data_IF_645312455917
#
_entry.id   IF_645312455917
#
_cell.length_a   1.000
_cell.length_b   1.000
_cell.length_c   1.000
_cell.angle_alpha   90.00
_cell.angle_beta   90.00
_cell.angle_gamma   90.00
#
_symmetry.space_group_name_H-M   'P 1'
#
loop_
_entity.id
_entity.type
_entity.pdbx_description
1 polymer ?
#
# COMPACT_ATOMS: atom_id res chain seq x y z
N UNK A 1 11.07 7.68 -16.69
CA UNK A 1 10.79 8.01 -15.01
C UNK A 1 11.60 9.09 -14.99
N UNK A 2 12.91 8.65 -14.71
CA UNK A 2 14.16 9.44 -14.06
C UNK A 2 14.25 10.72 -14.63
N UNK A 3 14.15 10.93 -15.99
CA UNK A 3 14.26 12.12 -16.68
C UNK A 3 12.88 13.17 -16.07
N UNK A 4 12.04 12.59 -16.27
CA UNK A 4 10.79 13.48 -16.08
C UNK A 4 10.15 14.16 -14.77
N UNK A 5 11.23 13.01 -13.57
CA UNK A 5 11.28 13.42 -11.85
C UNK A 5 12.33 15.01 -12.02
N UNK A 6 12.79 14.91 -13.31
CA UNK A 6 14.29 15.75 -12.91
C UNK A 6 13.85 17.07 -13.52
N UNK A 7 12.60 16.83 -14.35
CA UNK A 7 11.76 17.72 -15.23
C UNK A 7 10.60 18.93 -14.01
N UNK A 8 10.40 17.55 -13.62
CA UNK A 8 9.36 18.40 -12.49
C UNK A 8 9.61 19.12 -11.29
N UNK A 9 11.02 18.74 -10.97
CA UNK A 9 11.44 18.90 -9.80
C UNK A 9 12.02 20.38 -10.51
N UNK A 10 12.42 20.89 -11.52
CA UNK A 10 12.67 22.32 -11.51
C UNK A 10 11.30 23.08 -12.04
N UNK A 11 10.28 22.41 -11.87
CA UNK A 11 8.77 23.12 -11.79
C UNK A 11 7.92 22.84 -13.45
N UNK A 12 8.54 21.67 -14.20
CA UNK A 12 7.90 21.28 -15.08
C UNK A 12 6.77 20.81 -14.96
N UNK A 13 5.51 21.64 -15.17
CA UNK A 13 4.67 21.07 -14.35
C UNK A 13 3.56 19.64 -15.71
N UNK A 14 3.84 19.52 -16.61
CA UNK A 14 3.78 18.49 -17.15
C UNK A 14 4.11 17.22 -17.30
N UNK A 15 5.11 17.58 -17.01
CA UNK A 15 6.11 15.96 -16.48
C UNK A 15 6.12 15.39 -15.49
N UNK A 16 5.48 16.53 -14.18
CA UNK A 16 5.04 16.17 -13.00
C UNK A 16 3.61 15.51 -12.96
N UNK A 17 2.52 15.74 -13.74
CA UNK A 17 0.83 15.31 -14.71
C UNK A 17 1.45 14.47 -14.78
N UNK A 18 2.20 13.55 -15.44
CA UNK A 18 2.91 12.62 -16.33
C UNK A 18 3.25 11.57 -15.43
N UNK A 19 4.59 12.06 -14.45
CA UNK A 19 4.61 10.93 -13.59
C UNK A 19 3.90 10.55 -12.93
N UNK A 20 2.66 11.21 -12.32
CA UNK A 20 0.77 11.20 -11.32
C UNK A 20 0.59 10.07 -12.26
N UNK A 21 -0.01 10.51 -13.12
CA UNK A 21 -0.96 9.23 -13.93
C UNK A 21 -0.39 8.35 -14.15
N UNK A 22 1.26 8.22 -14.06
CA UNK A 22 1.66 6.58 -13.65
C UNK A 22 1.32 5.77 -12.76
N UNK A 23 2.12 6.47 -11.58
CA UNK A 23 1.63 6.51 -10.67
C UNK A 23 0.61 5.95 -9.82
N UNK A 24 -0.52 6.69 -10.46
CA UNK A 24 -1.95 7.19 -9.39
C UNK A 24 -2.60 5.24 -9.27
N UNK A 25 -2.31 4.47 -10.31
CA UNK A 25 -3.09 3.08 -9.91
C UNK A 25 -2.46 2.22 -8.83
N UNK A 26 -1.35 2.75 -9.30
CA UNK A 26 -0.17 1.74 -8.08
C UNK A 26 -0.73 2.34 -6.82
N UNK A 27 -0.27 3.80 -6.40
CA UNK A 27 -0.74 4.61 -4.95
C UNK A 27 -2.64 4.57 -4.82
N UNK A 28 -3.22 4.18 -5.78
CA UNK A 28 -4.76 3.56 -5.21
C UNK A 28 -4.54 2.51 -4.39
N UNK A 29 -4.18 1.45 -5.18
CA UNK A 29 -3.97 0.39 -5.01
C UNK A 29 -3.09 0.09 -3.54
N UNK A 30 -2.60 0.76 -3.43
CA UNK A 30 -1.41 0.88 -2.05
C UNK A 30 -2.99 1.53 -0.91
N UNK A 31 -3.51 2.36 -1.11
CA UNK A 31 -4.43 3.38 -0.07
C UNK A 31 -5.64 2.31 0.12
N UNK A 32 -6.17 1.62 -0.67
CA UNK A 32 -7.37 1.06 -0.70
C UNK A 32 -6.65 -0.51 0.38
N UNK A 33 -5.42 -0.52 0.43
CA UNK A 33 -5.28 -1.85 1.42
C UNK A 33 -5.04 -1.51 2.74
N UNK A 34 -4.83 -0.28 2.88
CA UNK A 34 -4.87 0.39 4.49
C UNK A 34 -6.14 0.68 4.63
N UNK A 35 -7.10 1.65 3.59
CA UNK A 35 -8.44 2.21 4.24
C UNK A 35 -9.23 1.58 3.89
N UNK A 36 -9.42 0.21 3.11
CA UNK A 36 -10.39 -0.28 2.62
C UNK A 36 -12.21 0.11 2.13
N UNK A 37 -11.86 1.21 1.18
CA UNK A 37 -12.87 2.27 1.32
C UNK A 37 -12.37 3.12 0.05
N UNK A 38 -13.54 3.46 -0.82
CA UNK A 38 -12.69 4.02 -1.91
C UNK A 38 -12.82 5.31 -2.23
N UNK A 39 -13.47 6.02 -1.30
CA UNK A 39 -14.07 7.29 -1.36
C UNK A 39 -12.32 8.02 -0.38
N UNK A 40 -11.90 7.09 0.86
CA UNK A 40 -11.19 7.56 1.98
C UNK A 40 -9.53 7.33 1.16
N UNK A 41 -9.63 6.21 -0.14
CA UNK A 41 -8.52 6.07 -0.74
C UNK A 41 -8.10 7.16 -1.72
N UNK A 42 -9.19 7.71 -2.48
CA UNK A 42 -9.24 8.82 -3.72
C UNK A 42 -8.80 10.10 -2.84
N UNK A 43 -9.01 10.26 -2.13
CA UNK A 43 -8.79 11.42 -0.50
C UNK A 43 -7.21 11.13 -0.52
N UNK A 44 -6.73 10.36 -0.07
CA UNK A 44 -5.21 9.93 0.41
C UNK A 44 -4.36 9.93 -0.64
N UNK A 45 -4.90 9.16 -2.07
CA UNK A 45 -4.09 9.97 -3.13
C UNK A 45 -4.22 11.04 -3.69
N UNK A 46 -5.35 12.07 -3.43
CA UNK A 46 -5.19 13.01 -3.66
C UNK A 46 -4.41 13.87 -3.13
N UNK A 47 -4.32 14.25 -1.56
CA UNK A 47 -3.64 14.63 -0.45
C UNK A 47 -2.10 14.58 -0.55
N UNK A 48 -1.77 12.98 -0.75
CA UNK A 48 -0.32 12.67 -1.50
C UNK A 48 0.28 13.12 -2.43
N UNK A 49 -0.76 13.40 -3.84
CA UNK A 49 0.00 13.74 -5.01
C UNK A 49 -0.07 15.82 -4.54
N UNK A 50 -1.19 16.12 -3.94
CA UNK A 50 -0.43 17.49 -3.56
C UNK A 50 0.60 17.78 -2.60
N UNK A 51 0.98 17.24 -2.06
CA UNK A 51 2.42 16.73 -1.10
C UNK A 51 3.23 16.44 -2.01
N UNK A 52 3.24 15.73 -2.55
CA UNK A 52 4.10 15.63 -3.32
C UNK A 52 4.69 16.77 -4.27
N UNK A 53 3.51 17.42 -5.09
CA UNK A 53 4.05 18.53 -5.66
C UNK A 53 4.62 19.52 -4.88
N UNK A 54 3.87 19.79 -3.78
CA UNK A 54 4.78 20.98 -3.27
C UNK A 54 6.00 20.72 -2.36
N UNK A 55 6.22 19.59 -2.42
CA UNK A 55 7.61 18.99 -1.86
C UNK A 55 8.54 18.04 -2.76
N UNK A 56 8.47 18.24 -4.28
CA UNK A 56 9.10 17.42 -5.10
C UNK A 56 10.67 17.84 -4.87
N UNK A 57 10.68 19.10 -4.68
CA UNK A 57 12.08 20.12 -4.94
C UNK A 57 12.87 19.48 -3.44
N UNK A 58 12.35 18.47 -2.72
CA UNK A 58 13.30 18.56 -1.74
C UNK A 58 13.40 16.54 -1.74
N UNK A 59 13.04 16.29 -2.72
CA UNK A 59 13.28 15.05 -2.93
C UNK A 59 15.11 14.79 -3.58
N UNK A 60 15.84 14.21 -2.71
CA UNK A 60 17.49 13.84 -2.81
C UNK A 60 17.54 13.69 -4.45
N UNK A 61 17.35 11.85 -4.20
CA UNK A 61 17.74 11.47 -5.75
C UNK A 61 16.67 11.41 -6.24
N UNK A 62 16.18 11.53 -7.64
CA UNK A 62 15.19 11.08 -8.63
C UNK A 62 15.03 9.39 -8.33
N UNK A 63 16.29 8.65 -8.19
CA UNK A 63 15.79 7.33 -8.53
C UNK A 63 14.73 6.50 -7.35
N UNK A 64 14.29 7.33 -6.06
CA UNK A 64 13.89 6.92 -5.21
C UNK A 64 12.23 7.83 -5.29
N UNK A 65 11.82 8.42 -6.56
CA UNK A 65 10.66 8.75 -6.24
C UNK A 65 9.44 8.08 -6.39
N UNK A 66 9.77 7.12 -6.44
CA UNK A 66 8.65 6.16 -6.53
C UNK A 66 8.02 5.23 -4.86
N UNK A 67 9.46 5.16 -4.25
CA UNK A 67 9.58 5.24 -3.00
C UNK A 67 8.90 6.17 -1.57
N UNK A 68 9.43 7.29 -2.39
CA UNK A 68 9.34 8.62 -1.87
C UNK A 68 7.72 9.45 -1.83
N UNK A 69 6.57 9.16 -2.98
CA UNK A 69 5.49 9.28 -3.04
C UNK A 69 4.77 8.27 -2.38
N UNK A 70 5.34 6.97 -2.17
CA UNK A 70 4.24 5.92 -1.96
C UNK A 70 4.65 5.84 0.31
N UNK A 71 5.79 6.25 0.71
CA UNK A 71 5.96 7.29 2.12
C UNK A 71 4.70 7.90 1.93
N UNK A 72 4.87 8.98 1.43
CA UNK A 72 3.56 10.02 1.53
C UNK A 72 2.56 9.57 1.79
N UNK A 73 2.13 8.76 0.81
CA UNK A 73 0.55 8.54 1.03
C UNK A 73 0.71 7.60 2.00
N UNK A 74 1.32 6.57 2.61
CA UNK A 74 0.82 6.07 3.41
C UNK A 74 1.03 6.99 4.46
N UNK A 75 2.04 7.63 5.01
CA UNK A 75 1.16 8.86 5.65
C UNK A 75 -0.09 8.68 5.80
N UNK A 76 -0.16 9.84 4.68
CA UNK A 76 -1.84 9.88 4.70
C UNK A 76 -3.06 9.02 5.11
N UNK A 77 -2.90 7.81 3.89
CA UNK A 77 -3.60 6.76 4.52
C UNK A 77 -3.62 6.35 6.32
N UNK A 78 -2.83 6.02 6.75
CA UNK A 78 -2.60 6.14 8.39
C UNK A 78 -3.21 7.35 9.29
N UNK A 79 -3.13 8.30 8.83
CA UNK A 79 -3.67 9.45 9.63
C UNK A 79 -5.02 8.88 9.01
N UNK A 80 -5.83 9.36 8.46
CA UNK A 80 -7.16 8.95 7.82
C UNK A 80 -7.69 7.68 8.34
N UNK A 81 -6.87 6.84 8.35
CA UNK A 81 -7.68 5.25 8.56
C UNK A 81 -7.68 5.32 10.72
N UNK A 82 -6.59 5.91 11.35
CA UNK A 82 -6.28 6.21 12.87
C UNK A 82 -7.40 7.62 13.04
N UNK A 83 -7.94 8.48 12.14
CA UNK A 83 -8.85 9.37 12.40
C UNK A 83 -10.22 9.05 12.45
N UNK A 84 -10.92 7.70 11.47
CA UNK A 84 -12.01 7.05 11.31
C UNK A 84 -11.90 6.44 12.26
N UNK A 85 -10.84 5.47 13.03
CA UNK A 85 -10.72 4.53 13.99
C UNK A 85 -11.61 5.42 15.66
N UNK A 86 -11.38 6.19 15.65
CA UNK A 86 -11.33 7.41 16.85
C UNK A 86 -12.85 7.81 16.78
N UNK A 87 -13.53 7.99 15.97
CA UNK A 87 -14.72 8.62 15.02
C UNK A 87 -15.51 7.40 15.65
N UNK A 88 -15.49 6.10 15.36
CA UNK A 88 -16.03 4.93 15.72
C UNK A 88 -15.87 4.55 17.22
N UNK A 89 -15.08 4.65 17.92
CA UNK A 89 -14.94 4.65 19.26
C UNK A 89 -16.11 5.77 20.11
N UNK A 90 -15.97 6.69 19.49
CA UNK A 90 -16.86 7.82 19.83
C UNK A 90 -18.49 7.73 19.88
N UNK A 91 -18.72 6.64 19.16
CA UNK A 91 -20.40 6.43 18.59
C UNK A 91 -20.48 5.44 19.32
N UNK A 92 -19.84 4.10 19.02
CA UNK A 92 -20.16 2.45 19.89
C UNK A 92 -19.25 2.59 20.99
N UNK A 93 -20.10 2.30 22.29
CA UNK A 93 -19.90 1.53 23.57
C UNK A 93 -19.84 0.33 23.08
N UNK A 94 -20.79 -0.44 22.18
CA UNK A 94 -21.10 -1.95 22.19
C UNK A 94 -20.78 -2.18 20.77
N UNK A 95 -19.50 -2.86 20.33
CA UNK A 95 -19.56 -4.06 19.53
C UNK A 95 -17.52 -3.74 19.31
N UNK A 96 -16.84 -4.92 19.57
CA UNK A 96 -15.69 -5.29 19.23
C UNK A 96 -15.93 -6.03 17.81
N UNK A 97 -16.24 -5.36 16.79
CA UNK A 97 -16.20 -5.59 15.57
C UNK A 97 -15.13 -4.52 14.27
N UNK A 98 -14.11 -5.39 14.23
CA UNK A 98 -12.97 -4.26 13.29
C UNK A 98 -14.24 -3.88 12.15
N UNK A 99 -14.67 -2.76 11.38
CA UNK A 99 -15.97 -2.19 10.58
C UNK A 99 -15.55 -3.46 9.61
N UNK A 100 -16.48 -4.32 9.27
CA UNK A 100 -16.46 -4.95 7.93
C UNK A 100 -17.05 -3.99 7.09
N UNK A 101 -15.81 -3.64 5.80
CA UNK A 101 -16.45 -2.89 4.63
C UNK A 101 -16.72 -3.67 3.83
N UNK A 102 -18.13 -3.79 3.47
CA UNK A 102 -18.14 -4.68 2.02
C UNK A 102 -17.96 -4.04 0.82
N UNK A 103 -17.24 -2.99 0.47
CA UNK A 103 -16.73 -2.51 -0.32
C UNK A 103 -15.31 -3.50 -0.99
N UNK A 104 -15.75 -4.49 -2.01
CA UNK A 104 -14.69 -5.51 -2.16
C UNK A 104 -13.52 -5.10 -2.81
N UNK A 105 -12.32 -4.89 -2.15
CA UNK A 105 -10.85 -4.38 -2.46
C UNK A 105 -10.63 -5.07 -3.90
N UNK A 106 -11.46 -4.26 -5.50
CA UNK A 106 -11.02 -5.63 -6.16
C UNK A 106 -9.63 -5.44 -6.68
N UNK A 107 -8.48 -6.00 -5.94
CA UNK A 107 -7.71 -6.59 -6.82
C UNK A 107 -7.57 -8.04 -7.77
N UNK A 108 -8.93 -7.73 -8.54
CA UNK A 108 -9.29 -8.88 -9.94
C UNK A 108 -10.22 -9.78 -8.81
N UNK A 109 -11.53 -9.94 -9.56
CA UNK A 109 -12.45 -10.79 -9.28
C UNK A 109 -12.28 -12.32 -8.62
N UNK A 110 -10.73 -12.14 -8.24
CA UNK A 110 -9.89 -13.77 -7.42
C UNK A 110 -10.79 -13.83 -5.95
N UNK A 111 -10.41 -14.85 -5.72
CA UNK A 111 -10.38 -15.67 -4.00
C UNK A 111 -9.27 -15.17 -3.40
N UNK A 112 -8.25 -15.00 -4.00
CA UNK A 112 -6.57 -14.25 -3.68
C UNK A 112 -6.98 -12.85 -3.05
N UNK A 113 -7.97 -11.82 -4.11
CA UNK A 113 -7.90 -10.55 -3.57
C UNK A 113 -8.98 -10.64 -1.99
N UNK A 114 -10.19 -11.27 -2.23
CA UNK A 114 -10.53 -11.45 -0.87
C UNK A 114 -9.97 -12.03 0.35
N UNK A 115 -8.94 -12.69 -0.06
CA UNK A 115 -8.07 -13.55 1.30
C UNK A 115 -6.92 -12.71 1.45
N UNK A 116 -6.71 -11.50 0.86
CA UNK A 116 -5.99 -10.61 1.16
C UNK A 116 -6.60 -9.55 1.79
N UNK A 117 -7.32 -9.23 1.21
CA UNK A 117 -8.69 -8.26 2.04
C UNK A 117 -9.13 -8.74 3.31
N UNK A 118 -9.19 -9.91 3.20
CA UNK A 118 -9.37 -10.71 5.00
C UNK A 118 -8.11 -10.49 5.74
N UNK A 119 -6.87 -10.17 5.42
CA UNK A 119 -5.73 -9.91 6.43
C UNK A 119 -6.16 -8.60 6.96
N UNK A 120 -5.68 -8.81 8.41
CA UNK A 120 -5.16 -7.81 9.04
C UNK A 120 -4.38 -6.85 8.44
N UNK A 121 -4.62 -5.29 9.14
CA UNK A 121 -4.22 -4.33 7.72
C UNK A 121 -2.23 -4.31 7.77
N UNK A 122 -1.90 -4.68 8.99
CA UNK A 122 -0.46 -5.30 8.77
C UNK A 122 0.65 -6.05 8.13
N UNK A 123 -0.34 -7.37 7.71
CA UNK A 123 -0.15 -7.92 6.63
C UNK A 123 -0.25 -7.56 5.48
N UNK A 124 -2.00 -7.21 5.35
CA UNK A 124 -2.31 -6.64 4.01
C UNK A 124 -0.88 -5.61 3.09
N UNK A 125 -0.95 -4.74 4.14
CA UNK A 125 0.07 -3.73 3.88
C UNK A 125 1.25 -4.21 3.03
N UNK A 126 2.22 -5.31 3.58
CA UNK A 126 3.56 -5.71 3.80
C UNK A 126 3.16 -6.88 2.47
N UNK A 127 1.84 -7.43 2.01
CA UNK A 127 1.77 -7.95 1.11
C UNK A 127 1.53 -7.24 0.03
N UNK A 128 0.77 -5.90 -0.09
CA UNK A 128 0.52 -5.32 -1.13
C UNK A 128 2.27 -4.78 -1.89
N UNK A 129 2.70 -4.20 -0.85
CA UNK A 129 4.09 -3.58 -1.04
C UNK A 129 5.08 -4.83 -1.76
N UNK A 130 5.54 -5.76 -1.29
CA UNK A 130 5.86 -6.39 -1.68
C UNK A 130 5.73 -7.44 -2.66
N UNK A 131 4.36 -7.93 -3.01
CA UNK A 131 3.96 -8.48 -4.39
C UNK A 131 3.39 -7.70 -5.56
N UNK A 132 2.68 -6.67 -4.97
CA UNK A 132 2.21 -5.92 -6.32
C UNK A 132 3.02 -5.02 -6.65
N UNK A 133 3.91 -3.90 -5.62
CA UNK A 133 4.81 -2.71 -5.81
C UNK A 133 6.08 -3.39 -6.13
N UNK A 134 6.85 -4.87 -6.28
CA UNK A 134 7.89 -5.20 -5.86
C UNK A 134 8.64 -4.55 -5.94
N UNK A 135 8.81 -4.25 -3.99
CA UNK A 135 9.40 -3.36 -3.42
C UNK A 135 9.90 -4.49 -2.68
N UNK A 136 11.33 -4.16 -2.59
CA UNK A 136 12.46 -5.13 -1.60
C UNK A 136 12.42 -5.05 0.14
N UNK A 137 12.80 -5.14 1.35
CA UNK A 137 12.04 -6.04 2.39
C UNK A 137 12.96 -4.10 3.02
N UNK A 138 14.23 -3.76 2.56
CA UNK A 138 14.93 -2.92 2.99
C UNK A 138 14.00 -1.38 2.87
N UNK A 139 13.74 -1.67 1.19
CA UNK A 139 12.40 -0.10 1.01
C UNK A 139 11.15 -0.27 2.22
N UNK A 140 10.59 -1.37 1.77
CA UNK A 140 9.39 -1.70 2.86
C UNK A 140 9.72 -1.26 4.60
N UNK A 141 10.40 -1.35 4.50
CA UNK A 141 11.17 -1.08 6.31
C UNK A 141 11.45 0.13 6.32
N UNK A 142 11.79 1.11 5.39
CA UNK A 142 12.21 2.37 4.99
C UNK A 142 10.67 3.74 4.80
N UNK A 143 10.11 2.77 4.24
CA UNK A 143 8.31 3.11 3.79
C UNK A 143 7.54 3.35 4.85
N UNK A 144 7.50 2.05 5.69
CA UNK A 144 6.87 1.49 7.12
C UNK A 144 7.26 2.37 8.15
N UNK A 145 8.55 2.81 8.62
CA UNK A 145 9.32 2.92 9.28
C UNK A 145 9.68 1.99 10.63
N UNK A 146 9.28 0.75 10.18
CA UNK A 146 9.89 -0.88 11.10
C UNK A 146 11.35 -1.44 10.71
N UNK A 147 11.37 -2.12 11.76
CA UNK A 147 12.94 -2.89 11.68
C UNK A 147 12.40 -3.65 10.29
N UNK A 148 13.55 -4.30 9.32
CA UNK A 148 13.58 -5.46 8.60
C UNK A 148 13.24 -6.36 9.35
N UNK A 149 13.56 -7.13 10.49
CA UNK A 149 13.22 -8.00 10.84
C UNK A 149 11.48 -7.98 10.87
N UNK A 150 10.69 -7.28 11.34
CA UNK A 150 9.61 -7.30 11.69
C UNK A 150 8.36 -7.37 10.18
N UNK A 151 9.16 -6.57 9.08
CA UNK A 151 8.92 -6.90 7.60
C UNK A 151 8.74 -8.10 7.64
N UNK A 152 9.62 -9.21 7.54
CA UNK A 152 10.27 -10.51 7.34
C UNK A 152 9.06 -11.03 7.88
N UNK A 153 9.12 -10.84 9.34
CA UNK A 153 7.94 -12.24 10.42
C UNK A 153 6.52 -11.75 9.59
N UNK A 154 6.19 -10.29 9.27
CA UNK A 154 5.16 -10.27 8.71
C UNK A 154 4.55 -10.54 7.65
N UNK A 155 5.52 -10.90 6.41
CA UNK A 155 5.99 -11.21 5.26
C UNK A 155 5.28 -12.74 5.48
N UNK A 156 6.26 -13.50 6.35
CA UNK A 156 5.91 -14.82 6.63
C UNK A 156 4.60 -15.13 7.57
N UNK A 157 4.05 -14.84 8.27
CA UNK A 157 2.78 -14.43 9.02
C UNK A 157 2.08 -14.98 7.71
N UNK A 158 2.08 -13.83 6.97
CA UNK A 158 0.86 -13.29 6.44
C UNK A 158 0.60 -13.96 4.96
N UNK A 159 1.77 -14.83 4.68
CA UNK A 159 2.08 -15.91 3.46
C UNK A 159 1.23 -17.46 3.91
N UNK A 160 1.44 -17.45 5.71
CA UNK A 160 0.60 -18.81 6.43
C UNK A 160 -0.36 -18.45 6.16
N UNK A 161 -1.07 -17.00 6.93
CA UNK A 161 -2.42 -17.11 6.48
C UNK A 161 -3.12 -17.24 5.74
N UNK A 162 -2.47 -16.67 3.91
CA UNK A 162 -3.15 -16.73 3.27
C UNK A 162 -3.00 -18.20 2.40
N UNK A 163 -2.01 -19.13 2.85
CA UNK A 163 -2.03 -20.27 2.50
C UNK A 163 -3.10 -21.51 3.35
N UNK A 164 -3.38 -20.57 4.55
CA UNK A 164 -4.59 -21.17 5.27
C UNK A 164 -6.02 -21.28 4.44
N UNK A 165 -5.95 -19.75 3.80
CA UNK A 165 -7.47 -19.77 3.32
C UNK A 165 -7.52 -19.87 2.09
N UNK A 166 -6.40 -20.25 1.33
CA UNK A 166 -6.38 -20.68 0.15
C UNK A 166 -6.29 -21.86 -0.11
N UNK A 167 -6.23 -22.69 0.89
CA UNK A 167 -5.85 -24.22 0.72
C UNK A 167 -6.61 -25.37 -0.02
N UNK A 168 -8.16 -24.52 0.07
CA UNK A 168 -9.51 -25.24 -0.25
C UNK A 168 -9.60 -25.28 -1.96
N UNK A 169 -8.96 -24.07 -2.22
CA UNK A 169 -8.51 -23.78 -4.17
C UNK A 169 -7.75 -23.59 -4.17
N UNK A 170 -5.86 -23.87 -4.85
CA UNK A 170 -5.05 -23.17 -5.16
C UNK A 170 -5.08 -22.57 -6.40
N UNK A 171 -5.24 -21.21 -6.25
CA UNK A 171 -4.92 -20.64 -7.30
C UNK A 171 -3.81 -20.93 -8.31
N UNK A 172 -3.79 -20.83 -9.97
CA UNK A 172 -2.56 -21.79 -10.69
C UNK A 172 -0.86 -20.94 -10.39
N UNK A 173 -1.04 -19.60 -10.55
CA UNK A 173 -0.54 -18.23 -11.44
C UNK A 173 0.47 -17.73 -9.68
N UNK A 174 0.08 -18.12 -8.54
CA UNK A 174 1.45 -17.15 -7.57
C UNK A 174 2.28 -18.09 -7.35
N UNK A 175 2.09 -19.50 -7.52
CA UNK A 175 2.90 -20.03 -6.88
C UNK A 175 4.45 -20.22 -7.40
N UNK A 176 4.31 -19.41 -8.78
CA UNK A 176 6.07 -18.96 -9.71
C UNK A 176 6.64 -18.10 -8.73
N UNK A 177 5.57 -16.65 -7.77
CA UNK A 177 6.62 -15.85 -7.04
C UNK A 177 6.69 -16.20 -5.66
N UNK A 178 6.20 -17.33 -5.11
CA UNK A 178 6.61 -17.58 -3.74
C UNK A 178 8.13 -18.37 -3.75
N UNK A 179 8.40 -19.19 -4.67
CA UNK A 179 9.86 -19.68 -4.91
C UNK A 179 10.78 -19.02 -4.81
N UNK A 180 11.09 -17.78 -5.27
CA UNK A 180 12.11 -16.43 -4.83
C UNK A 180 12.01 -16.29 -3.22
N UNK A 181 11.46 -16.69 -2.66
CA UNK A 181 11.64 -16.46 -1.32
C UNK A 181 12.64 -17.69 -0.23
N UNK A 182 13.98 -17.94 -0.54
CA UNK A 182 14.93 -18.83 -0.38
C UNK A 182 15.08 -18.11 1.04
N UNK A 183 14.98 -18.82 2.05
CA UNK A 183 15.29 -18.52 3.37
C UNK A 183 16.63 -18.17 3.15
N UNK A 184 17.31 -17.00 3.43
CA UNK A 184 18.46 -16.42 3.91
C UNK A 184 18.69 -16.34 5.41
#
# INVERSE_FOLDING_TARGET
>A
MINLVKLAKKGDKPAFDEIIRLCVPDLFRIAMSILNNKDDADDAVCEAVVKAYENIHKLNDCKFFKTWIIRILINQANAAYKSRSKIVYLYDYDTANEPQYEDKYDLGSDELSAAVAGLSLEFRTVITLYYFQDMRIKEIAGVLQIPQGTVKWRLSKAKAKLKEKLSEAPPPEWKGRIGKCEVI
#
